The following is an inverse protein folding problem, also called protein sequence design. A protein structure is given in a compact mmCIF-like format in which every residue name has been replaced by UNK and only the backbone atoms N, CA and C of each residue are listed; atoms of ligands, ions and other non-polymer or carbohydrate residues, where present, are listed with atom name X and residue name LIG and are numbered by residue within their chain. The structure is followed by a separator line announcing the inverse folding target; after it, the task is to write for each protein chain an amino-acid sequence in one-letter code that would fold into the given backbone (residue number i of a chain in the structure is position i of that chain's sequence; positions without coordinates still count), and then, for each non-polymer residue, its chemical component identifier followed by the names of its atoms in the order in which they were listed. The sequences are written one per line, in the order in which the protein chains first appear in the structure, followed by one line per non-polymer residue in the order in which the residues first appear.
data_IF_414944233264
#
_entry.id   IF_414944233264
#
_cell.length_a   1.000
_cell.length_b   1.000
_cell.length_c   1.000
_cell.angle_alpha   90.00
_cell.angle_beta   90.00
_cell.angle_gamma   90.00
#
_symmetry.space_group_name_H-M   'P 1'
#
loop_
_entity.id
_entity.type
_entity.pdbx_description
1 polymer ?
#
# COMPACT_ATOMS: atom_id res chain seq x y z
N UNK A 1 5.52 23.56 -10.18
CA UNK A 1 5.11 23.03 -8.96
C UNK A 1 6.44 22.53 -9.01
N UNK A 2 7.12 22.90 -7.99
CA UNK A 2 8.17 22.26 -7.59
C UNK A 2 8.74 20.93 -7.56
N UNK A 3 8.82 19.63 -7.96
CA UNK A 3 8.97 18.32 -7.60
C UNK A 3 9.92 18.67 -6.21
N UNK A 4 8.93 18.49 -5.46
CA UNK A 4 9.75 18.32 -3.88
C UNK A 4 10.58 16.83 -3.83
N UNK A 5 12.63 17.64 -3.43
CA UNK A 5 13.52 16.93 -3.54
C UNK A 5 13.27 15.33 -1.91
N UNK A 6 12.14 15.80 -1.13
CA UNK A 6 12.02 14.63 -0.24
C UNK A 6 12.04 13.33 -0.37
N UNK A 7 11.67 12.64 -1.78
CA UNK A 7 11.44 11.51 -1.63
C UNK A 7 12.27 10.37 -0.87
N UNK A 8 13.66 10.58 -1.47
CA UNK A 8 14.39 9.13 -0.80
C UNK A 8 14.53 9.02 0.37
N UNK A 9 14.96 10.28 1.67
CA UNK A 9 15.11 9.79 2.78
C UNK A 9 13.91 9.69 3.07
N UNK A 10 12.46 9.94 2.84
CA UNK A 10 11.11 9.65 3.45
C UNK A 10 10.89 7.98 3.25
N UNK A 11 11.08 7.73 2.45
CA UNK A 11 10.82 6.11 2.14
C UNK A 11 12.02 5.28 2.97
N UNK A 12 13.21 5.89 2.82
CA UNK A 12 14.30 5.10 3.80
C UNK A 12 14.11 5.18 5.45
N UNK A 13 12.88 6.65 5.80
CA UNK A 13 13.18 6.02 7.36
C UNK A 13 11.93 5.37 7.02
N UNK A 14 10.76 5.56 6.53
CA UNK A 14 9.90 4.40 6.44
C UNK A 14 9.84 2.91 6.51
N UNK A 15 11.19 2.37 5.59
CA UNK A 15 11.82 0.87 5.68
C UNK A 15 12.50 1.04 6.93
N UNK A 16 13.41 1.77 7.13
CA UNK A 16 14.38 1.53 8.50
C UNK A 16 13.30 1.51 9.79
N UNK A 17 12.13 2.66 10.07
CA UNK A 17 11.20 2.71 11.22
C UNK A 17 10.51 1.44 11.01
N UNK A 18 10.25 0.68 10.07
CA UNK A 18 9.82 -0.50 9.81
C UNK A 18 10.41 -1.53 10.66
N UNK A 19 11.80 -2.05 9.97
CA UNK A 19 12.67 -2.98 10.65
C UNK A 19 12.96 -2.89 11.93
N UNK A 20 13.27 -1.26 12.41
CA UNK A 20 13.57 -1.58 13.65
C UNK A 20 12.22 -1.66 14.80
N UNK A 21 11.34 -1.33 14.23
CA UNK A 21 10.20 -1.83 14.95
C UNK A 21 9.88 -3.27 14.94
N UNK A 22 10.34 -3.89 13.80
CA UNK A 22 10.01 -5.47 13.28
C UNK A 22 11.01 -6.19 14.62
N UNK A 23 12.39 -5.28 14.31
CA UNK A 23 13.23 -6.43 15.21
C UNK A 23 13.02 -6.37 16.72
N UNK A 24 12.40 -4.83 17.25
CA UNK A 24 12.33 -4.87 18.38
C UNK A 24 10.90 -5.56 18.97
N UNK A 25 9.62 -6.07 18.41
CA UNK A 25 8.92 -6.84 18.32
C UNK A 25 9.29 -8.07 18.44
N UNK A 26 10.61 -8.59 17.56
CA UNK A 26 10.96 -10.32 18.24
C UNK A 26 12.27 -10.44 19.38
N UNK A 27 12.62 -8.98 19.61
CA UNK A 27 13.66 -9.60 20.53
C UNK A 27 13.31 -8.42 21.95
N UNK A 28 12.02 -7.93 22.03
CA UNK A 28 11.63 -7.47 23.09
C UNK A 28 10.54 -8.45 23.34
N UNK A 29 10.23 -8.71 24.76
CA UNK A 29 9.22 -9.26 25.69
C UNK A 29 8.65 -8.86 25.74
N UNK A 30 7.46 -8.18 25.59
CA UNK A 30 6.11 -7.57 25.33
C UNK A 30 4.50 -8.57 25.25
N UNK A 31 3.45 -8.19 25.74
CA UNK A 31 2.43 -9.15 25.72
C UNK A 31 1.39 -8.93 24.47
N UNK A 32 1.71 -7.55 24.19
CA UNK A 32 1.71 -7.27 22.61
C UNK A 32 1.90 -7.96 21.19
N UNK A 33 3.10 -8.82 21.40
CA UNK A 33 3.64 -9.40 20.63
C UNK A 33 3.45 -10.51 20.08
N UNK A 34 3.13 -11.33 21.11
CA UNK A 34 2.91 -12.50 21.65
C UNK A 34 1.87 -13.26 20.35
N UNK A 35 2.01 -14.33 19.55
CA UNK A 35 1.12 -14.98 18.54
C UNK A 35 1.31 -14.41 17.25
N UNK A 36 1.39 -12.99 17.40
CA UNK A 36 1.56 -12.36 15.84
C UNK A 36 2.27 -12.65 14.83
N UNK A 37 3.28 -13.95 14.87
CA UNK A 37 3.91 -14.10 13.91
C UNK A 37 5.16 -13.32 13.81
N UNK A 38 5.78 -12.20 14.75
CA UNK A 38 6.55 -11.08 14.32
C UNK A 38 8.16 -11.51 14.09
N UNK A 39 8.47 -13.29 13.79
CA UNK A 39 9.42 -13.56 12.97
C UNK A 39 9.39 -13.98 11.63
N UNK A 40 8.05 -14.32 11.19
CA UNK A 40 8.21 -14.29 10.08
C UNK A 40 7.94 -12.56 9.47
N UNK A 41 7.09 -11.81 9.66
CA UNK A 41 7.15 -10.60 9.61
C UNK A 41 8.25 -9.73 9.33
N UNK A 42 8.86 -9.81 10.63
CA UNK A 42 10.49 -9.21 10.10
C UNK A 42 11.72 -9.61 8.44
N UNK A 43 10.68 -10.45 7.98
CA UNK A 43 11.86 -11.10 6.81
C UNK A 43 10.68 -10.49 5.69
N UNK A 44 9.28 -10.69 6.02
CA UNK A 44 8.92 -10.66 4.47
C UNK A 44 8.06 -9.60 4.17
N UNK A 45 7.78 -8.38 5.68
CA UNK A 45 7.74 -7.18 5.51
C UNK A 45 8.80 -6.49 4.39
N UNK A 46 9.86 -6.31 5.22
CA UNK A 46 11.09 -5.61 4.27
C UNK A 46 11.01 -5.92 2.83
N UNK A 47 10.99 -7.16 2.55
CA UNK A 47 11.20 -7.72 1.40
C UNK A 47 9.81 -7.76 0.18
N UNK A 48 8.45 -7.51 0.80
CA UNK A 48 7.42 -6.91 0.10
C UNK A 48 7.83 -5.39 -0.15
N UNK A 49 8.15 -4.73 1.42
CA UNK A 49 8.06 -3.29 1.04
C UNK A 49 9.23 -3.22 -0.14
N UNK A 50 10.32 -3.91 -0.52
CA UNK A 50 11.61 -3.50 -1.42
C UNK A 50 10.98 -4.36 -3.11
N UNK A 51 9.81 -5.21 -2.78
CA UNK A 51 9.25 -5.31 -4.35
C UNK A 51 8.87 -4.29 -5.12
N UNK A 52 8.21 -3.12 -5.14
CA UNK A 52 7.96 -2.47 -5.86
C UNK A 52 9.18 -1.31 -6.26
N UNK A 53 10.02 -1.20 -5.59
CA UNK A 53 11.38 -0.13 -6.11
C UNK A 53 12.24 -1.43 -6.97
N UNK A 54 12.70 -2.63 -6.48
CA UNK A 54 13.07 -3.23 -7.19
C UNK A 54 12.73 -3.48 -8.83
N UNK A 55 11.74 -4.12 -8.54
CA UNK A 55 10.92 -4.23 -9.79
C UNK A 55 11.08 -2.80 -10.94
N UNK A 56 10.58 -1.95 -10.81
CA UNK A 56 10.85 -0.32 -11.05
C UNK A 56 12.29 0.31 -11.33
N UNK A 57 13.32 -0.61 -10.54
CA UNK A 57 14.78 -0.26 -11.37
C UNK A 57 15.32 -1.46 -12.39
N UNK A 58 15.12 -2.61 -11.95
CA UNK A 58 15.15 -3.78 -13.01
C UNK A 58 14.27 -3.42 -14.32
N UNK A 59 13.15 -3.23 -14.34
CA UNK A 59 12.42 -2.69 -15.55
C UNK A 59 12.99 -1.68 -16.68
N UNK A 60 13.47 -0.29 -15.38
CA UNK A 60 13.81 0.81 -15.85
C UNK A 60 15.29 0.56 -16.67
N UNK A 61 16.32 -0.08 -16.49
CA UNK A 61 17.40 0.01 -17.16
C UNK A 61 17.07 -0.97 -18.35
N UNK A 62 15.79 -1.73 -18.91
CA UNK A 62 15.68 -1.95 -20.40
C UNK A 62 15.09 -1.30 -20.60
N UNK A 63 14.42 0.10 -20.57
CA UNK A 63 13.60 1.47 -21.44
C UNK A 63 14.85 1.91 -21.86
N UNK A 64 16.26 2.01 -22.49
CA UNK A 64 16.78 2.63 -22.90
C UNK A 64 16.54 4.27 -21.86
N UNK A 65 17.95 4.65 -22.45
CA UNK A 65 18.71 6.03 -22.05
C UNK A 65 17.73 7.01 -22.29
N UNK A 66 16.58 7.12 -23.44
CA UNK A 66 15.53 7.76 -23.40
C UNK A 66 14.72 8.87 -22.98
N UNK A 67 13.94 8.47 -21.91
CA UNK A 67 13.00 8.48 -21.31
C UNK A 67 13.46 8.51 -19.68
N UNK A 68 13.94 10.00 -19.33
CA UNK A 68 14.09 10.30 -17.85
C UNK A 68 12.65 10.02 -17.13
N UNK A 69 12.10 9.22 -16.79
CA UNK A 69 10.97 8.89 -16.00
C UNK A 69 11.18 9.27 -14.63
N UNK A 70 11.06 10.20 -13.86
CA UNK A 70 11.64 10.48 -12.52
C UNK A 70 11.03 9.30 -11.74
N UNK A 71 11.61 9.32 -10.40
CA UNK A 71 11.79 7.91 -9.81
C UNK A 71 10.28 8.73 -8.79
N UNK A 72 9.36 6.90 -9.16
CA UNK A 72 7.98 7.22 -8.22
C UNK A 72 8.05 6.86 -6.70
N UNK A 73 9.02 8.45 -6.08
CA UNK A 73 8.82 8.07 -5.00
C UNK A 73 7.86 8.17 -4.15
N UNK A 74 6.63 8.54 -4.37
CA UNK A 74 5.22 8.66 -3.53
C UNK A 74 4.56 7.26 -3.71
N UNK A 75 4.44 6.98 -5.01
CA UNK A 75 4.04 5.09 -5.26
C UNK A 75 4.99 4.18 -4.20
N UNK A 76 6.09 4.25 -4.12
CA UNK A 76 6.90 3.73 -3.33
C UNK A 76 6.69 3.58 -1.55
N UNK A 77 6.67 5.15 -1.13
CA UNK A 77 5.94 5.39 -0.01
C UNK A 77 4.33 4.73 0.36
N UNK A 78 3.66 4.96 -0.69
CA UNK A 78 2.18 4.82 -0.18
C UNK A 78 1.80 3.30 -0.29
N UNK A 79 2.70 2.33 -0.84
CA UNK A 79 3.45 0.68 -0.48
C UNK A 79 3.96 0.64 0.48
N UNK A 80 4.78 1.19 0.73
CA UNK A 80 5.73 0.71 2.07
C UNK A 80 4.69 1.33 3.70
N UNK A 81 3.81 2.55 3.42
CA UNK A 81 3.62 2.23 4.40
C UNK A 81 2.50 1.98 5.12
N UNK A 82 1.60 0.97 4.78
CA UNK A 82 0.74 -0.40 5.23
C UNK A 82 1.62 -1.13 6.02
N UNK A 83 3.04 -1.33 6.00
CA UNK A 83 3.84 -2.62 7.06
C UNK A 83 4.42 -1.53 8.14
N UNK A 84 4.68 -0.26 7.88
CA UNK A 84 5.43 0.69 9.00
C UNK A 84 3.71 0.88 9.89
N UNK A 85 2.97 0.85 9.22
CA UNK A 85 1.23 1.28 9.80
C UNK A 85 0.91 0.08 10.68
N UNK A 86 1.01 -1.09 10.62
CA UNK A 86 1.40 -2.06 10.92
C UNK A 86 1.79 -2.68 12.22
N UNK A 87 3.32 -2.23 12.10
CA UNK A 87 4.02 -2.41 13.19
C UNK A 87 4.05 -1.58 14.60
N UNK A 88 3.64 -0.39 13.61
CA UNK A 88 3.71 0.65 14.86
C UNK A 88 2.25 0.90 15.49
N UNK A 89 0.69 -0.31 14.88
CA UNK A 89 -0.43 -0.59 15.73
C UNK A 89 0.30 -1.02 16.90
N UNK A 90 0.67 -2.42 16.35
CA UNK A 90 1.42 -3.66 17.63
C UNK A 90 2.16 -3.11 18.42
N UNK A 91 2.83 -1.79 17.65
CA UNK A 91 3.72 -1.32 19.18
C UNK A 91 3.12 -0.60 20.37
N UNK A 92 2.31 0.18 19.69
CA UNK A 92 1.14 1.05 20.32
C UNK A 92 -0.17 0.09 20.86
N UNK A 93 -0.20 -1.01 21.25
CA UNK A 93 -1.10 -2.15 21.37
C UNK A 93 -2.35 -2.20 20.70
N UNK A 94 -2.46 -1.37 19.47
CA UNK A 94 -3.95 -0.90 19.44
C UNK A 94 -4.85 -1.96 18.72
N UNK A 95 -4.16 -3.18 18.31
CA UNK A 95 -4.83 -4.08 17.60
C UNK A 95 -5.47 -5.08 19.43
N UNK A 96 -4.93 -4.73 20.70
CA UNK A 96 -5.53 -5.75 21.40
C UNK A 96 -6.24 -4.53 22.67
N UNK A 97 -6.27 -3.37 22.42
CA UNK A 97 -7.27 -2.14 22.93
C UNK A 97 -7.89 -1.32 22.10
N UNK A 98 -8.19 -1.45 20.77
CA UNK A 98 -8.80 -0.59 19.98
C UNK A 98 -9.56 -1.98 19.23
N UNK A 99 -10.67 -1.81 19.04
CA UNK A 99 -11.45 -3.16 18.95
C UNK A 99 -11.60 -2.78 17.66
N UNK A 100 -12.03 -2.08 16.41
CA UNK A 100 -11.98 -1.12 15.03
C UNK A 100 -10.39 -1.33 14.26
N UNK A 101 -9.43 -1.11 14.90
CA UNK A 101 -8.39 -0.86 14.42
C UNK A 101 -7.97 -1.93 13.51
N UNK A 102 -7.95 -2.94 13.59
CA UNK A 102 -7.83 -4.19 12.48
C UNK A 102 -8.75 -3.90 11.33
N UNK A 103 -10.21 -3.75 11.22
CA UNK A 103 -11.04 -3.42 10.39
C UNK A 103 -10.78 -2.07 9.45
N UNK A 104 -10.10 -1.15 10.56
CA UNK A 104 -9.70 -0.03 9.96
C UNK A 104 -8.58 0.13 8.86
N UNK A 105 -7.48 -0.27 9.63
CA UNK A 105 -5.74 -1.21 8.56
C UNK A 105 -6.45 -1.76 7.30
N UNK A 106 -7.64 -2.97 6.97
CA UNK A 106 -7.81 -3.73 6.57
C UNK A 106 -9.07 -2.73 5.28
N UNK A 107 -9.40 -1.23 5.72
CA UNK A 107 -9.60 0.00 4.76
C UNK A 107 -8.70 0.95 4.46
N UNK A 108 -8.27 1.53 5.17
CA UNK A 108 -7.15 2.32 4.88
C UNK A 108 -5.42 1.87 4.64
N UNK A 109 -5.24 0.63 5.06
CA UNK A 109 -3.47 0.24 4.44
C UNK A 109 -3.92 -0.42 3.27
N UNK A 110 -4.89 -1.08 2.99
CA UNK A 110 -5.26 -1.41 1.51
C UNK A 110 -5.69 -0.16 0.56
N UNK A 111 -5.97 1.04 0.78
CA UNK A 111 -6.10 2.09 0.40
C UNK A 111 -4.81 2.92 -0.22
N UNK A 112 -4.26 2.57 0.82
CA UNK A 112 -2.33 3.20 0.52
C UNK A 112 -2.05 2.49 -0.10
N UNK A 113 -1.88 1.01 -0.59
CA UNK A 113 -1.27 -0.22 -1.03
C UNK A 113 -1.75 0.30 -2.00
N UNK A 114 -3.15 0.32 -2.73
CA UNK A 114 -3.46 0.04 -3.96
C UNK A 114 -3.31 1.41 -4.84
N UNK A 115 -3.23 2.69 -3.94
CA UNK A 115 -2.66 3.92 -4.48
C UNK A 115 -2.14 3.91 -4.92
N UNK A 116 -0.99 3.18 -4.26
CA UNK A 116 0.76 2.87 -4.65
C UNK A 116 0.47 2.31 -5.89
N UNK A 117 -0.09 1.10 -5.67
CA UNK A 117 0.10 0.35 -7.11
C UNK A 117 -0.15 0.81 -8.11
N UNK A 118 -1.64 1.08 -8.26
CA UNK A 118 -2.02 2.23 -9.23
C UNK A 118 -1.42 3.31 -9.79
N UNK A 119 -0.85 3.50 -9.60
CA UNK A 119 0.57 4.69 -9.40
C UNK A 119 1.96 4.33 -10.34
N UNK A 120 1.85 3.08 -10.16
CA UNK A 120 2.64 2.14 -11.22
C UNK A 120 2.40 1.78 -12.05
N UNK A 121 0.79 1.01 -12.20
CA UNK A 121 0.76 0.11 -13.10
C UNK A 121 -0.58 0.64 -13.89
N UNK A 122 -1.23 1.70 -13.38
CA UNK A 122 -3.01 1.71 -13.90
C UNK A 122 -2.75 2.94 -14.60
N UNK A 123 -1.72 4.40 -13.91
CA UNK A 123 -1.66 5.35 -14.29
C UNK A 123 -2.88 6.26 -16.10
N UNK A 124 -2.00 5.16 -16.68
CA UNK A 124 -2.36 5.55 -18.26
C UNK A 124 -3.38 4.55 -18.56
N UNK A 125 -4.16 4.38 -17.81
CA UNK A 125 -5.18 3.31 -18.56
C UNK A 125 -6.80 3.97 -18.57
N UNK A 126 -6.96 3.51 -19.63
CA UNK A 126 -8.66 4.23 -20.20
C UNK A 126 -9.85 3.33 -21.12
N UNK A 127 -10.39 3.55 -20.56
CA UNK A 127 -11.07 4.64 -20.02
C UNK A 127 -11.25 4.39 -18.55
N UNK A 128 -11.93 5.62 -17.66
CA UNK A 128 -11.20 5.94 -16.34
C UNK A 128 -11.66 4.72 -15.30
N UNK A 129 -13.79 4.21 -16.32
CA UNK A 129 -13.76 3.34 -15.19
C UNK A 129 -13.24 1.65 -15.17
N UNK A 130 -12.32 1.76 -16.24
CA UNK A 130 -11.48 0.42 -16.41
C UNK A 130 -10.34 0.66 -15.32
N UNK A 131 -9.87 2.09 -15.01
CA UNK A 131 -8.68 2.09 -14.44
C UNK A 131 -9.00 1.73 -12.58
N UNK A 132 -10.01 2.15 -12.54
CA UNK A 132 -10.83 2.15 -11.14
C UNK A 132 -11.32 0.45 -10.69
N UNK A 133 -12.08 -0.07 -12.40
CA UNK A 133 -12.32 -1.74 -11.89
C UNK A 133 -11.00 -2.89 -11.56
N UNK A 134 -10.07 -2.39 -12.69
CA UNK A 134 -8.48 -2.74 -12.68
C UNK A 134 -7.70 -2.75 -11.01
N UNK A 135 -8.10 -1.66 -10.37
CA UNK A 135 -7.78 -0.99 -9.51
C UNK A 135 -8.42 -1.75 -8.23
N UNK A 136 -9.25 -1.66 -8.17
CA UNK A 136 -10.22 -2.92 -6.98
C UNK A 136 -10.18 -4.18 -7.36
N UNK A 137 -10.14 -4.54 -8.37
CA UNK A 137 -9.87 -6.07 -8.97
C UNK A 137 -8.48 -6.68 -8.25
N UNK A 138 -7.45 -6.03 -8.74
CA UNK A 138 -5.99 -5.90 -7.93
C UNK A 138 -6.07 -5.91 -6.78
N UNK A 139 -6.42 -5.64 -6.19
CA UNK A 139 -6.61 -4.93 -4.25
C UNK A 139 -7.58 -6.33 -3.73
N UNK A 140 -8.89 -6.81 -4.11
CA UNK A 140 -9.38 -8.02 -4.45
C UNK A 140 -8.77 -8.98 -3.92
N UNK A 141 -7.89 -9.56 -5.40
CA UNK A 141 -6.67 -10.45 -5.56
C UNK A 141 -5.77 -10.63 -4.60
N UNK A 142 -5.13 -8.99 -3.99
CA UNK A 142 -4.49 -9.31 -3.15
C UNK A 142 -5.23 -9.74 -1.73
N UNK A 143 -5.84 -9.03 -0.94
CA UNK A 143 -7.20 -9.51 -0.42
C UNK A 143 -7.15 -11.22 0.28
N UNK A 144 -7.65 -11.75 -0.98
CA UNK A 144 -8.01 -13.27 -1.07
C UNK A 144 -6.29 -13.81 -0.88
N UNK A 145 -4.99 -13.33 -1.31
CA UNK A 145 -3.59 -13.82 -1.04
C UNK A 145 -3.32 -13.47 0.42
N UNK A 146 -3.74 -12.29 1.41
CA UNK A 146 -3.49 -12.19 2.36
C UNK A 146 -4.20 -12.91 3.25
N UNK A 147 -5.33 -13.32 2.66
CA UNK A 147 -6.54 -14.36 3.93
C UNK A 147 -5.84 -15.66 3.58
N UNK A 148 -5.56 -16.01 2.67
CA UNK A 148 -4.71 -17.50 2.33
C UNK A 148 -3.52 -17.31 3.50
N UNK A 149 -2.57 -16.50 3.30
CA UNK A 149 -1.24 -15.97 4.49
C UNK A 149 -1.89 -16.14 5.54
N UNK A 150 -3.03 -15.61 6.33
CA UNK A 150 -3.51 -15.64 7.93
C UNK A 150 -3.87 -17.09 8.00
N UNK A 151 -4.72 -17.32 6.99
CA UNK A 151 -4.92 -18.81 7.13
C UNK A 151 -3.91 -20.02 7.42
N UNK A 152 -2.59 -19.55 6.38
CA UNK A 152 -1.93 -20.41 6.90
C UNK A 152 -0.17 -20.18 8.13
N UNK A 153 -0.93 -18.64 8.67
CA UNK A 153 -0.26 -18.45 9.84
C UNK A 153 -0.92 -18.94 11.24
N UNK A 154 -2.37 -18.82 11.40
CA UNK A 154 -2.89 -18.14 12.47
C UNK A 154 -3.97 -20.00 11.92
N UNK A 155 -5.15 -19.97 11.33
CA UNK A 155 -6.20 -20.57 11.48
C UNK A 155 -5.96 -22.49 11.20
N UNK A 156 -4.78 -22.52 10.23
CA UNK A 156 -4.34 -23.99 10.43
C UNK A 156 -4.36 -24.50 11.56
N UNK A 157 -3.26 -24.44 12.31
CA UNK A 157 -2.54 -24.45 13.41
C UNK A 157 -3.93 -24.73 14.46
N UNK A 158 -5.27 -23.99 14.43
CA UNK A 158 -5.75 -24.00 15.39
C UNK A 158 -5.85 -22.54 16.57
N UNK A 159 -5.20 -21.99 16.34
CA UNK A 159 -5.03 -20.61 17.24
C UNK A 159 -6.17 -19.82 17.30
N UNK A 160 -6.54 -19.50 16.22
CA UNK A 160 -7.61 -18.36 16.02
C UNK A 160 -9.25 -19.01 15.25
N UNK A 161 -9.54 -20.27 15.52
CA UNK A 161 -10.99 -21.34 14.86
C UNK A 161 -12.23 -19.77 15.04
N UNK A 162 -12.49 -19.47 16.45
CA UNK A 162 -13.45 -18.85 16.84
C UNK A 162 -13.42 -17.77 16.22
N UNK A 163 -14.97 -17.27 15.16
CA UNK A 163 -15.09 -16.14 14.73
C UNK A 163 -13.99 -15.63 13.02
N UNK A 164 -13.33 -16.46 12.73
CA UNK A 164 -12.72 -16.59 11.53
C UNK A 164 -12.96 -16.50 10.43
N UNK A 165 -14.29 -16.84 10.38
CA UNK A 165 -14.77 -16.92 9.03
C UNK A 165 -15.39 -15.48 8.48
N UNK A 166 -16.32 -14.84 9.70
CA UNK A 166 -16.74 -13.41 9.84
C UNK A 166 -15.74 -12.55 9.48
N UNK A 167 -14.69 -12.88 10.25
CA UNK A 167 -13.27 -11.28 10.04
C UNK A 167 -12.77 -11.47 9.07
N UNK A 168 -12.54 -12.73 7.86
CA UNK A 168 -12.09 -13.06 6.89
C UNK A 168 -13.08 -12.75 5.88
N UNK A 169 -14.28 -12.87 6.03
CA UNK A 169 -15.10 -11.69 5.33
C UNK A 169 -15.04 -10.38 5.10
N UNK A 170 -14.72 -9.85 6.62
CA UNK A 170 -15.02 -8.62 6.55
C UNK A 170 -13.44 -8.59 6.03
N UNK A 171 -12.82 -8.66 6.18
CA UNK A 171 -11.48 -8.38 5.84
C UNK A 171 -11.46 -8.29 4.14
N UNK A 172 -12.08 -8.85 3.20
CA UNK A 172 -12.61 -8.89 1.88
C UNK A 172 -13.22 -7.98 1.55
N UNK A 173 -14.23 -7.65 2.57
CA UNK A 173 -15.11 -6.84 1.63
C UNK A 173 -14.19 -5.46 2.20
N UNK A 174 -13.75 -5.24 3.40
CA UNK A 174 -12.99 -4.02 3.79
C UNK A 174 -11.83 -3.69 2.74
N UNK A 175 -10.50 -4.87 2.55
CA UNK A 175 -9.62 -4.66 1.65
C UNK A 175 -10.16 -4.47 0.55
N UNK A 176 -11.50 -5.26 -0.13
CA UNK A 176 -11.96 -4.24 -1.64
C UNK A 176 -12.52 -3.32 -1.56
N UNK A 177 -12.83 -2.36 -0.66
CA UNK A 177 -13.61 -0.90 -0.37
C UNK A 177 -12.48 -0.30 -0.63
N UNK A 178 -11.34 -0.33 0.45
CA UNK A 178 -10.21 0.20 0.15
C UNK A 178 -9.37 -0.40 -1.43
N UNK A 179 -9.50 -0.69 -2.06
CA UNK A 179 -9.15 -0.89 -3.54
C UNK A 179 -9.83 0.19 -4.23
N UNK A 180 -11.44 0.04 -3.50
CA UNK A 180 -12.04 1.13 -4.38
C UNK A 180 -11.94 2.58 -4.25
N UNK A 181 -11.52 2.69 -3.51
CA UNK A 181 -11.50 4.30 -2.55
C UNK A 181 -10.04 4.86 -3.58
N UNK A 182 -8.91 3.97 -3.56
CA UNK A 182 -7.69 4.40 -4.11
C UNK A 182 -7.92 4.12 -5.81
N UNK A 183 -8.49 3.15 -6.23
CA UNK A 183 -9.07 3.13 -7.56
C UNK A 183 -9.64 4.90 -8.31
N UNK A 184 -10.67 4.61 -7.30
CA UNK A 184 -11.54 6.11 -7.51
C UNK A 184 -10.69 7.38 -7.59
N UNK A 185 -9.34 7.55 -6.23
CA UNK A 185 -8.71 8.65 -5.93
C UNK A 185 -7.74 8.64 -7.43
N UNK A 186 -7.34 7.75 -8.03
CA UNK A 186 -6.88 7.85 -9.01
C UNK A 186 -7.37 8.17 -10.24
N UNK A 187 -8.56 7.70 -10.52
CA UNK A 187 -9.45 8.20 -11.83
C UNK A 187 -9.35 9.34 -11.78
N UNK A 188 -9.72 10.15 -10.50
CA UNK A 188 -10.02 11.79 -10.23
C UNK A 188 -8.70 12.43 -10.35
N UNK A 189 -7.35 12.13 -10.20
CA UNK A 189 -6.40 12.61 -10.06
C UNK A 189 -6.13 12.44 -11.73
N UNK A 190 -6.43 11.53 -12.16
CA UNK A 190 -6.09 11.72 -14.16
C UNK A 190 -7.34 12.53 -14.32
N UNK A 191 -8.15 12.94 -13.56
CA UNK A 191 -9.21 13.41 -14.52
C UNK A 191 -9.05 14.91 -14.55
N UNK A 192 -8.43 15.60 -13.34
CA UNK A 192 -8.16 16.83 -13.22
C UNK A 192 -6.50 17.47 -14.01
N UNK A 193 -5.90 16.33 -14.06
CA UNK A 193 -4.69 16.53 -15.25
C UNK A 193 -4.99 16.86 -16.29
N UNK A 194 -5.64 15.79 -16.99
CA UNK A 194 -6.00 15.89 -18.20
C UNK A 194 -7.03 17.30 -18.40
N UNK A 195 -8.11 17.89 -17.64
CA UNK A 195 -8.93 18.95 -17.50
C UNK A 195 -7.62 19.97 -17.59
N UNK A 196 -6.40 19.90 -16.36
CA UNK A 196 -5.56 21.42 -16.96
C UNK A 196 -4.90 21.44 -17.97
N UNK A 197 -4.69 20.48 -19.14
CA UNK A 197 -3.91 20.39 -20.25
C UNK A 197 -4.70 21.46 -21.33
N UNK A 198 -5.96 21.19 -20.65
CA UNK A 198 -6.86 21.40 -21.96
C UNK A 198 -7.54 22.98 -22.02
N UNK A 199 -6.59 23.73 -21.44
CA UNK A 199 -6.70 25.36 -21.14
C UNK A 199 -6.21 26.02 -22.59
N UNK A 200 -7.17 26.76 -22.90
CA UNK A 200 -6.33 27.27 -24.09
C UNK A 200 -5.15 28.50 -23.70
N UNK A 201 -4.21 28.24 -24.18
CA UNK A 201 -3.55 29.64 -24.14
C UNK A 201 -4.13 30.65 -23.96
N UNK A 202 -4.49 31.78 -23.39
CA UNK A 202 -5.31 33.35 -22.74
C UNK A 202 -4.41 33.71 -24.12
N UNK A 203 -4.66 33.60 -25.72
CA UNK A 203 -4.50 34.45 -26.69
C UNK A 203 -4.18 35.95 -26.38
N UNK A 204 -2.89 36.35 -25.85
CA UNK A 204 -2.23 37.71 -25.85
C UNK A 204 -3.41 38.44 -26.34
N UNK A 205 -4.00 39.29 -26.21
CA UNK A 205 -4.31 40.93 -26.56
C UNK A 205 -3.24 41.32 -26.85
N UNK A 206 -2.82 41.77 -27.93
CA UNK A 206 -1.74 42.83 -28.39
C UNK A 206 -2.65 44.37 -27.85
N UNK A 207 -2.88 45.24 -27.33
CA UNK A 207 -2.75 46.84 -27.06
C UNK A 207 -2.05 46.95 -26.55
#
# INVERSE_FOLDING_TARGET
MTASRSGPPVVAAVWVLTVLQLAAAVFVDLPQFEGKAFGSRLVLYPLMMLVAPVLWWVFRGRRGAGGARPVPWLAFGLVMAPFLVDVTGNTLDLYDAVSWWDDANHLVNWALLLAGIGLLVARDVRPRWVQVALVTGLGALLAIGWEIGEYYAFIRGGTELDGAYEDTLGDEVLGSLGALVAGSWLAWRTKTTDAGNNHPARTVDPR
#
